data_IF_149427977556
#
_entry.id   IF_149427977556
#
_cell.length_a   1.000
_cell.length_b   1.000
_cell.length_c   1.000
_cell.angle_alpha   90.00
_cell.angle_beta   90.00
_cell.angle_gamma   90.00
#
_symmetry.space_group_name_H-M   'P 1'
#
loop_
_entity.id
_entity.type
_entity.pdbx_description
1 polymer ?
#
# COMPACT_ATOMS: atom_id res chain seq x y z
N UNK A 1 29.31 -23.89 11.97
CA UNK A 1 28.47 -23.06 12.01
C UNK A 1 29.53 -22.25 12.04
N UNK A 2 29.56 -21.10 10.59
CA UNK A 2 29.38 -19.61 10.37
C UNK A 2 28.65 -19.01 10.19
N UNK A 3 28.61 -17.82 10.79
CA UNK A 3 27.59 -16.72 10.48
C UNK A 3 26.78 -16.19 9.33
N UNK A 4 25.45 -15.83 9.37
CA UNK A 4 24.85 -15.11 8.59
C UNK A 4 25.24 -13.91 8.11
N UNK A 5 24.65 -14.08 6.42
CA UNK A 5 24.94 -13.30 5.52
C UNK A 5 23.60 -12.05 5.45
N UNK A 6 24.30 -11.33 6.52
CA UNK A 6 23.02 -10.40 6.50
C UNK A 6 22.63 -9.82 5.04
N UNK A 7 21.58 -9.79 4.65
CA UNK A 7 20.66 -9.47 3.64
C UNK A 7 20.70 -8.21 3.41
N UNK A 8 21.73 -7.85 2.68
CA UNK A 8 21.87 -6.09 2.24
C UNK A 8 20.30 -5.57 2.00
N UNK A 9 19.61 -4.81 2.77
CA UNK A 9 18.37 -4.28 2.26
C UNK A 9 18.63 -3.13 1.08
N UNK A 10 18.36 -3.36 0.17
CA UNK A 10 18.43 -2.35 -1.34
C UNK A 10 17.58 -0.83 -1.18
N UNK A 11 18.27 0.11 -2.24
CA UNK A 11 17.15 1.03 -2.19
C UNK A 11 15.80 0.95 -2.72
N UNK A 12 16.23 -0.19 -3.35
CA UNK A 12 14.25 -0.43 -3.94
C UNK A 12 13.43 -0.83 -2.95
N UNK A 13 14.37 -1.69 -2.15
CA UNK A 13 13.86 -2.35 -0.86
C UNK A 13 12.97 -1.17 0.20
N UNK A 14 13.52 -0.32 1.00
CA UNK A 14 13.69 0.85 1.52
C UNK A 14 12.32 1.99 0.74
N UNK A 15 11.97 1.83 -0.89
CA UNK A 15 11.14 2.64 -1.20
C UNK A 15 9.60 1.69 -1.02
N UNK A 16 9.73 0.37 -1.56
CA UNK A 16 8.29 -0.13 -1.09
C UNK A 16 7.78 -0.41 -0.23
N UNK A 17 8.46 0.13 0.99
CA UNK A 17 8.78 0.08 2.86
C UNK A 17 7.34 1.39 2.97
N UNK A 18 7.65 2.41 2.13
CA UNK A 18 7.18 3.79 2.52
C UNK A 18 6.24 4.74 1.19
N UNK A 19 5.52 3.52 0.53
CA UNK A 19 4.21 4.06 0.13
C UNK A 19 2.88 3.80 0.67
N UNK A 20 2.27 4.72 -0.34
CA UNK A 20 0.57 4.78 0.60
C UNK A 20 -0.32 4.28 -1.21
N UNK A 21 -1.60 3.81 -1.27
CA UNK A 21 -2.54 4.47 -2.29
C UNK A 21 -3.76 4.61 -2.08
N UNK A 22 -4.44 5.42 -2.91
CA UNK A 22 -5.95 6.06 -2.70
C UNK A 22 -6.64 5.14 -3.35
N UNK A 23 -7.67 4.99 -2.43
CA UNK A 23 -8.74 4.16 -3.05
C UNK A 23 -10.24 4.86 -3.00
N UNK A 24 -10.73 4.32 -3.82
CA UNK A 24 -12.30 4.56 -4.27
C UNK A 24 -13.54 3.76 -4.43
N UNK A 25 -14.18 3.13 -3.52
CA UNK A 25 -15.75 2.19 -3.81
C UNK A 25 -16.65 2.70 -3.23
N UNK A 26 -17.95 2.17 -4.21
CA UNK A 26 -18.91 2.15 -2.87
C UNK A 26 -19.33 0.61 -2.20
N UNK A 27 -19.97 0.53 -1.50
CA UNK A 27 -20.77 -0.33 -1.21
C UNK A 27 -21.81 -0.85 -1.31
N UNK A 28 -21.75 -2.02 -1.33
CA UNK A 28 -23.22 -2.79 -2.12
C UNK A 28 -24.79 -2.46 -1.32
N UNK A 29 -25.88 -2.23 -2.27
CA UNK A 29 -26.87 -1.96 -1.21
C UNK A 29 -26.98 -2.99 -0.29
N UNK A 30 -27.41 -2.43 0.94
CA UNK A 30 -28.14 -3.27 1.96
C UNK A 30 -28.97 -2.45 2.67
N UNK A 31 -29.76 -2.97 3.28
CA UNK A 31 -31.06 -2.43 4.19
C UNK A 31 -31.65 -1.02 2.94
N UNK A 32 -31.97 -1.03 1.92
CA UNK A 32 -31.96 0.05 0.77
C UNK A 32 -31.48 0.76 0.67
N UNK A 33 -30.34 1.37 0.99
CA UNK A 33 -29.27 2.15 0.77
C UNK A 33 -27.88 1.86 0.64
N UNK A 34 -26.88 2.58 0.51
CA UNK A 34 -25.70 2.44 0.42
C UNK A 34 -24.43 3.44 0.68
N UNK A 35 -23.05 2.85 0.79
CA UNK A 35 -22.17 3.95 1.17
C UNK A 35 -21.06 3.75 0.49
N UNK A 36 -20.27 5.41 0.36
CA UNK A 36 -18.84 5.74 0.08
C UNK A 36 -18.01 5.32 0.50
N UNK A 37 -17.23 4.42 -0.13
CA UNK A 37 -15.64 4.60 0.84
C UNK A 37 -14.97 4.97 -0.06
N UNK A 38 -13.93 5.87 0.61
CA UNK A 38 -12.85 6.47 0.05
C UNK A 38 -11.84 7.26 0.72
N UNK A 39 -10.35 6.76 0.41
CA UNK A 39 -9.34 7.23 1.85
C UNK A 39 -8.64 7.03 0.72
N UNK A 40 -6.87 6.38 1.42
CA UNK A 40 -5.72 6.53 1.48
C UNK A 40 -5.51 5.20 2.61
N UNK A 41 -4.77 4.20 1.79
CA UNK A 41 -4.31 3.11 2.81
C UNK A 41 -3.00 3.30 3.90
N UNK A 42 -3.35 2.18 4.81
CA UNK A 42 -2.17 2.76 5.59
C UNK A 42 -0.73 2.36 5.09
N UNK A 43 0.13 2.76 5.10
CA UNK A 43 1.90 2.18 5.22
C UNK A 43 1.84 0.78 4.95
N UNK A 44 3.00 0.46 3.44
CA UNK A 44 3.05 -0.99 3.48
C UNK A 44 3.61 -1.57 4.55
N UNK A 45 3.08 -2.77 4.83
CA UNK A 45 3.56 -3.94 6.00
C UNK A 45 4.20 -5.21 5.06
N UNK A 46 5.36 -5.20 5.55
CA UNK A 46 6.38 -6.35 4.92
C UNK A 46 6.37 -7.13 5.85
N UNK A 47 5.27 -7.52 6.77
CA UNK A 47 5.51 -9.04 7.28
C UNK A 47 4.90 -10.09 6.85
N UNK A 48 5.18 -10.18 5.66
CA UNK A 48 4.01 -10.72 4.66
C UNK A 48 5.54 -10.93 3.60
N UNK A 49 5.49 -12.22 2.67
CA UNK A 49 6.71 -12.12 1.30
C UNK A 49 6.05 -11.36 0.27
N UNK A 50 4.98 -10.49 0.61
CA UNK A 50 4.49 -9.40 -0.24
C UNK A 50 3.88 -8.27 0.38
N UNK A 51 4.11 -7.40 0.11
CA UNK A 51 3.57 -6.32 0.80
C UNK A 51 2.20 -6.14 0.82
N UNK A 52 1.36 -5.88 1.90
CA UNK A 52 0.00 -5.11 1.41
C UNK A 52 -0.26 -3.94 2.43
N UNK A 53 -1.31 -3.55 1.95
CA UNK A 53 -2.00 -2.33 2.77
C UNK A 53 -3.27 -2.71 3.96
N UNK A 54 -3.01 -1.96 4.81
CA UNK A 54 -4.78 -1.90 5.74
C UNK A 54 -5.29 -0.74 5.27
N UNK A 55 -6.88 -0.84 5.15
CA UNK A 55 -7.67 0.18 4.76
C UNK A 55 -8.66 0.17 6.33
N UNK A 56 -8.31 1.20 7.11
CA UNK A 56 -9.41 1.69 7.97
C UNK A 56 -9.29 3.23 8.20
N UNK A 57 -10.87 2.89 7.35
CA UNK A 57 -11.35 4.38 7.47
C UNK A 57 -12.63 4.02 7.60
N UNK A 58 -13.99 5.20 8.02
CA UNK A 58 -15.26 5.01 7.45
C UNK A 58 -16.04 5.38 5.99
N UNK A 59 -17.10 4.94 6.29
CA UNK A 59 -17.55 5.14 4.96
C UNK A 59 -18.09 6.28 4.69
N UNK A 60 -18.93 6.81 3.89
CA UNK A 60 -19.59 8.41 3.85
C UNK A 60 -20.81 8.24 4.73
N UNK A 61 -21.16 9.41 5.34
CA UNK A 61 -22.76 9.45 5.96
C UNK A 61 -23.57 9.59 5.14
N UNK A 62 -24.48 8.49 5.58
CA UNK A 62 -26.06 8.79 4.61
C UNK A 62 -27.10 9.16 5.65
N UNK A 63 -27.63 9.97 5.13
CA UNK A 63 -28.84 10.68 6.22
C UNK A 63 -30.43 9.70 5.86
N UNK A 64 -30.76 9.54 6.57
CA UNK A 64 -32.15 8.62 6.40
C UNK A 64 -33.51 9.24 7.44
N UNK A 65 -34.80 9.38 7.32
CA UNK A 65 -35.21 9.43 7.78
C UNK A 65 -35.61 9.33 9.38
N UNK A 66 -34.74 8.42 10.16
CA UNK A 66 -34.20 8.14 11.03
C UNK A 66 -33.40 8.47 12.10
N UNK A 67 -32.40 9.16 10.94
CA UNK A 67 -30.88 9.65 11.71
C UNK A 67 -29.95 9.87 11.04
N UNK A 68 -30.23 8.63 9.98
CA UNK A 68 -28.72 8.32 9.42
C UNK A 68 -27.45 7.55 10.00
N UNK A 69 -26.66 6.96 9.20
CA UNK A 69 -25.43 6.52 10.02
C UNK A 69 -23.86 5.99 9.00
N UNK A 70 -23.09 5.56 9.38
CA UNK A 70 -21.97 5.28 8.67
C UNK A 70 -21.44 3.85 9.65
N UNK A 71 -20.65 3.06 8.59
CA UNK A 71 -19.91 1.83 8.87
C UNK A 71 -18.19 1.86 8.92
N UNK A 72 -17.67 1.00 10.21
CA UNK A 72 -16.00 1.36 9.80
C UNK A 72 -15.79 0.04 8.54
N UNK A 73 -14.76 0.42 8.19
CA UNK A 73 -14.20 -0.63 6.97
C UNK A 73 -12.92 -0.68 7.67
N UNK A 74 -12.39 -1.86 7.98
CA UNK A 74 -10.92 -2.08 8.58
C UNK A 74 -10.63 -3.85 8.02
N UNK A 75 -9.60 -3.68 6.85
CA UNK A 75 -9.50 -5.23 6.05
C UNK A 75 -8.12 -4.82 5.72
N UNK A 76 -7.54 -5.29 5.14
CA UNK A 76 -6.14 -5.95 4.42
C UNK A 76 -5.92 -5.79 2.84
N UNK A 77 -5.69 -5.02 1.90
CA UNK A 77 -5.34 -6.21 0.54
C UNK A 77 -5.11 -6.81 0.20
N UNK A 78 -5.26 -7.09 -0.86
CA UNK A 78 -4.55 -8.42 -1.70
C UNK A 78 -2.98 -8.14 -1.73
N UNK A 79 -1.97 -8.71 -2.41
CA UNK A 79 -0.73 -9.00 -2.97
C UNK A 79 -0.61 -7.86 -3.95
N UNK A 80 0.30 -7.04 -4.18
CA UNK A 80 0.52 -6.63 -5.15
C UNK A 80 0.10 -6.49 -6.32
N UNK A 81 -0.14 -6.51 -7.47
CA UNK A 81 -1.00 -6.97 -8.91
C UNK A 81 0.05 -5.95 -9.94
N UNK A 82 1.56 -6.09 -10.33
CA UNK A 82 1.93 -5.29 -11.25
C UNK A 82 1.18 -4.75 -12.58
N UNK A 83 1.70 -3.69 -12.77
CA UNK A 83 1.52 -2.80 -13.97
C UNK A 83 2.66 -2.75 -14.92
N UNK A 84 2.23 -2.46 -16.62
CA UNK A 84 3.33 -2.77 -17.55
C UNK A 84 4.25 -1.62 -16.95
N UNK A 85 3.83 -0.51 -16.44
CA UNK A 85 4.66 0.58 -16.82
C UNK A 85 5.73 0.92 -15.13
N UNK A 86 6.03 -0.44 -14.22
CA UNK A 86 6.30 -0.08 -13.04
C UNK A 86 6.20 0.46 -11.96
N UNK A 87 4.47 0.65 -12.04
CA UNK A 87 3.57 1.01 -11.19
C UNK A 87 3.36 -0.97 -10.82
N UNK A 88 2.01 -0.70 -9.76
CA UNK A 88 1.21 -1.82 -8.90
C UNK A 88 0.36 -0.81 -8.44
N UNK A 89 -0.95 -1.97 -8.38
CA UNK A 89 -2.17 -1.67 -7.45
C UNK A 89 -2.21 -2.82 -6.61
N UNK A 90 -3.41 -2.98 -5.80
CA UNK A 90 -3.54 -3.96 -4.76
C UNK A 90 -5.45 -3.88 -4.86
N UNK A 91 -6.29 -5.45 -4.91
CA UNK A 91 -7.45 -5.25 -4.79
C UNK A 91 -7.30 -5.69 -3.78
N UNK A 92 -8.88 -5.29 -3.19
CA UNK A 92 -9.40 -5.22 -1.53
C UNK A 92 -10.62 -5.80 -1.26
N UNK A 93 -11.20 -6.33 -0.74
CA UNK A 93 -12.75 -6.73 -0.38
C UNK A 93 -12.75 -6.84 0.99
N UNK A 94 -14.34 -6.76 1.34
CA UNK A 94 -14.55 -6.93 3.18
C UNK A 94 -16.14 -6.82 2.97
N UNK A 95 -16.80 -6.47 4.47
CA UNK A 95 -17.63 -6.53 4.78
C UNK A 95 -17.52 -5.28 5.86
N UNK A 96 -18.63 -4.28 5.93
CA UNK A 96 -18.23 -3.38 7.02
C UNK A 96 -18.89 -3.68 8.66
N UNK A 97 -18.47 -2.96 9.58
CA UNK A 97 -19.01 -2.97 10.67
C UNK A 97 -20.43 -3.43 10.79
N UNK A 98 -21.03 -3.77 11.42
CA UNK A 98 -22.28 -4.14 11.79
C UNK A 98 -22.94 -2.67 13.01
N UNK A 99 -24.05 -2.11 12.02
CA UNK A 99 -24.43 -0.49 12.64
C UNK A 99 -25.50 -0.59 11.86
N UNK A 100 -26.61 -0.12 12.77
CA UNK A 100 -27.78 0.17 12.60
C UNK A 100 -28.94 -0.77 12.03
N UNK A 101 -28.30 -1.91 12.47
CA UNK A 101 -28.84 -3.90 12.21
C UNK A 101 -28.84 -4.20 11.15
N UNK A 102 -27.70 -3.83 9.99
CA UNK A 102 -26.78 -4.35 8.66
C UNK A 102 -25.71 -4.04 8.90
N UNK A 103 -25.22 -4.72 7.60
CA UNK A 103 -23.87 -4.39 7.39
C UNK A 103 -23.99 -4.65 5.61
N UNK A 104 -22.56 -3.85 4.88
CA UNK A 104 -22.51 -4.07 3.51
C UNK A 104 -21.16 -4.58 3.18
N UNK A 105 -21.30 -5.59 1.92
CA UNK A 105 -20.36 -6.06 1.13
C UNK A 105 -19.14 -4.76 0.29
N UNK A 106 -18.19 -5.21 0.06
CA UNK A 106 -17.60 -4.15 -1.28
C UNK A 106 -16.23 -4.55 -0.98
N UNK A 107 -15.87 -3.99 -2.57
CA UNK A 107 -14.82 -4.63 -3.41
C UNK A 107 -14.32 -3.05 -3.94
N UNK A 108 -12.55 -3.64 -4.32
CA UNK A 108 -12.07 -2.78 -5.40
C UNK A 108 -10.88 -2.57 -5.50
N UNK A 109 -10.51 -1.75 -6.40
CA UNK A 109 -8.61 -1.51 -6.94
C UNK A 109 -8.29 -0.66 -6.58
N UNK A 110 -7.09 -0.50 -5.67
CA UNK A 110 -6.36 1.02 -5.35
C UNK A 110 -5.92 1.50 -6.25
N UNK A 111 -5.42 3.16 -6.24
CA UNK A 111 -4.97 3.76 -7.09
C UNK A 111 -3.40 3.17 -7.37
N UNK A 112 -2.86 3.14 -8.08
CA UNK A 112 -1.44 3.30 -8.77
C UNK A 112 -0.23 3.47 -7.77
N UNK A 113 0.83 2.63 -7.03
CA UNK A 113 1.80 2.84 -6.57
C UNK A 113 3.20 2.73 -7.00
N UNK A 114 4.38 2.94 -7.05
CA UNK A 114 5.43 2.63 -7.75
C UNK A 114 6.11 1.11 -7.40
N UNK A 115 6.34 0.85 -8.07
CA UNK A 115 6.87 -0.78 -8.21
C UNK A 115 8.20 -0.40 -7.48
N UNK A 116 9.08 0.03 -8.86
CA UNK A 116 10.26 0.61 -8.42
C UNK A 116 10.36 2.58 -8.79
N UNK A 117 11.39 3.13 -7.93
CA UNK A 117 11.16 4.22 -8.28
C UNK A 117 12.40 4.69 -9.08
N UNK A 118 11.35 5.27 -10.10
CA UNK A 118 11.85 5.97 -10.97
C UNK A 118 12.53 6.94 -10.72
N UNK A 119 14.03 7.08 -10.84
CA UNK A 119 14.41 8.12 -10.78
C UNK A 119 13.92 9.47 -11.23
N UNK A 120 13.35 10.20 -10.71
CA UNK A 120 12.68 11.38 -11.51
C UNK A 120 13.98 11.85 -12.23
N UNK A 121 14.05 12.35 -13.65
CA UNK A 121 15.48 13.27 -13.70
C UNK A 121 15.29 14.56 -13.79
N UNK A 122 14.39 15.03 -12.92
CA UNK A 122 14.15 16.79 -12.48
C UNK A 122 14.41 16.36 -11.04
N UNK A 123 14.89 15.19 -10.70
CA UNK A 123 15.11 15.38 -9.03
C UNK A 123 16.47 14.69 -9.24
N UNK A 124 18.00 15.89 -9.80
CA UNK A 124 18.68 15.75 -9.48
C UNK A 124 19.60 15.81 -7.87
N UNK A 125 18.75 15.26 -7.51
CA UNK A 125 19.92 15.13 -5.70
C UNK A 125 19.44 13.57 -5.43
N UNK A 126 20.12 12.80 -5.68
CA UNK A 126 20.20 11.59 -5.24
C UNK A 126 20.46 12.08 -3.72
N UNK A 127 19.83 10.92 -2.42
CA UNK A 127 20.37 10.86 -1.57
C UNK A 127 21.93 10.75 -1.09
N UNK A 128 22.65 11.58 -0.26
CA UNK A 128 23.65 11.54 -0.45
C UNK A 128 24.65 10.23 -0.30
N UNK A 129 25.42 9.77 -1.81
CA UNK A 129 25.57 8.58 -1.20
C UNK A 129 26.70 7.85 0.16
N UNK A 130 26.70 7.29 0.72
CA UNK A 130 27.29 6.85 1.48
C UNK A 130 29.05 6.57 1.03
N UNK A 131 29.87 7.08 1.32
CA UNK A 131 31.09 7.34 1.11
C UNK A 131 31.51 6.12 -0.16
N UNK A 132 32.22 6.51 -1.45
CA UNK A 132 32.89 5.65 -1.73
C UNK A 132 34.67 5.08 -1.26
N UNK A 133 34.14 4.05 -0.21
CA UNK A 133 35.60 3.16 -0.19
C UNK A 133 36.15 2.59 -1.33
N UNK A 134 37.23 3.20 -2.02
CA UNK A 134 38.18 2.60 -3.02
C UNK A 134 38.71 1.22 -2.28
N UNK A 135 38.69 -0.11 -2.55
CA UNK A 135 39.56 -1.34 -2.59
C UNK A 135 40.01 -1.81 -3.83
N UNK A 136 40.62 -1.32 -4.49
CA UNK A 136 41.60 -2.36 -5.45
C UNK A 136 42.36 -1.63 -6.79
N UNK A 137 43.83 -2.23 -6.04
CA UNK A 137 44.52 -2.57 -6.90
C UNK A 137 46.03 -3.00 -6.09
N UNK A 138 46.37 -4.21 -5.64
CA UNK A 138 47.37 -4.52 -6.09
C UNK A 138 48.42 -4.59 -7.34
N UNK A 139 49.49 -4.21 -6.98
CA UNK A 139 50.87 -4.26 -8.94
C UNK A 139 51.15 -5.80 -8.27
N UNK A 140 51.56 -6.29 -9.84
CA UNK A 140 52.11 -7.58 -9.35
C UNK A 140 54.08 -7.49 -9.58
N UNK A 141 54.50 -8.13 -8.56
CA UNK A 141 55.91 -8.39 -9.24
C UNK A 141 56.96 -7.14 -9.57
N UNK A 142 57.86 -7.51 -8.88
CA UNK A 142 59.14 -8.17 -9.67
C UNK A 142 60.16 -7.97 -8.32
#
# INVERSE_FOLDING_TARGET
MPANEEERITADDVLHERHVHTFLTEADVAAEHQHVIVGVTGPARLDMPVHVHRLHVRTSFLAEEDGGHWHWVDVMTCPPIDLPDGNHTHYFQGTTSYDDNHCHTFSGVTGTGPTFIIIDPCTEEAPASSEKKKYGNRPATS
#
